data_IF_204085811300
#
_entry.id   IF_204085811300
#
_cell.length_a   1.000
_cell.length_b   1.000
_cell.length_c   1.000
_cell.angle_alpha   90.00
_cell.angle_beta   90.00
_cell.angle_gamma   90.00
#
_symmetry.space_group_name_H-M   'P 1'
#
loop_
_entity.id
_entity.type
_entity.pdbx_description
1 polymer ?
#
# COMPACT_ATOMS: atom_id res chain seq x y z
N UNK A 1 -5.41 -7.37 -7.75
CA UNK A 1 -6.83 -7.29 -6.76
C UNK A 1 -6.13 -8.40 -5.80
N UNK A 2 -6.23 -8.37 -4.26
CA UNK A 2 -5.73 -8.57 -3.35
C UNK A 2 -6.17 -10.11 -2.62
N UNK A 3 -7.65 -10.08 -3.48
CA UNK A 3 -8.74 -10.92 -2.76
C UNK A 3 -8.13 -12.30 -3.02
N UNK A 4 -8.72 -12.96 -1.85
CA UNK A 4 -8.48 -14.32 -1.65
C UNK A 4 -8.62 -15.28 -3.15
N UNK A 5 -8.75 -16.19 -3.73
CA UNK A 5 -9.36 -16.97 -4.26
C UNK A 5 -9.76 -18.14 -3.78
N UNK A 6 -9.71 -18.13 -2.58
CA UNK A 6 -10.76 -19.14 -2.14
C UNK A 6 -11.71 -19.00 -0.98
N UNK A 7 -13.03 -18.66 -0.41
CA UNK A 7 -13.32 -18.26 0.72
C UNK A 7 -14.46 -17.39 0.33
N UNK A 8 -15.04 -16.62 1.65
CA UNK A 8 -15.88 -15.18 0.90
C UNK A 8 -15.66 -14.64 -0.03
N UNK A 9 -14.37 -13.69 0.11
CA UNK A 9 -13.91 -12.86 -0.48
C UNK A 9 -13.33 -13.15 -2.46
N UNK A 10 -13.77 -14.56 -2.64
CA UNK A 10 -14.23 -15.22 -3.78
C UNK A 10 -14.89 -14.82 -5.11
N UNK A 11 -16.01 -14.97 -4.43
CA UNK A 11 -17.19 -14.56 -5.37
C UNK A 11 -17.10 -12.77 -6.26
N UNK A 12 -16.68 -12.01 -5.26
CA UNK A 12 -16.59 -10.67 -5.71
C UNK A 12 -15.27 -10.48 -7.14
N UNK A 13 -13.84 -11.28 -6.06
CA UNK A 13 -12.67 -11.31 -7.26
C UNK A 13 -13.28 -11.62 -8.72
N UNK A 14 -13.99 -12.77 -8.67
CA UNK A 14 -14.44 -13.71 -10.05
C UNK A 14 -15.14 -12.85 -10.26
N UNK A 15 -15.85 -11.86 -10.30
CA UNK A 15 -17.19 -10.88 -10.74
C UNK A 15 -16.49 -9.98 -10.72
N UNK A 16 -15.26 -9.05 -10.43
CA UNK A 16 -14.17 -8.40 -11.07
C UNK A 16 -13.67 -8.75 -12.17
N UNK A 17 -12.75 -9.89 -12.11
CA UNK A 17 -12.16 -9.99 -13.10
C UNK A 17 -12.82 -10.23 -14.53
N UNK A 18 -13.80 -11.42 -14.39
CA UNK A 18 -15.39 -10.85 -15.35
C UNK A 18 -15.39 -9.89 -15.77
N UNK A 19 -15.93 -8.96 -15.14
CA UNK A 19 -15.86 -7.11 -15.63
C UNK A 19 -14.79 -6.63 -16.31
N UNK A 20 -13.93 -7.28 -16.20
CA UNK A 20 -12.41 -6.38 -16.56
C UNK A 20 -12.12 -7.60 -17.82
N UNK A 21 -12.69 -8.43 -18.10
CA UNK A 21 -12.40 -9.31 -19.46
C UNK A 21 -13.69 -9.12 -20.16
N UNK A 22 -14.59 -8.80 -19.71
CA UNK A 22 -15.81 -8.07 -20.59
C UNK A 22 -15.54 -6.57 -21.38
N UNK A 23 -14.69 -5.60 -20.92
CA UNK A 23 -14.51 -4.86 -21.33
C UNK A 23 -13.71 -4.64 -21.85
N UNK A 24 -12.56 -5.56 -22.25
CA UNK A 24 -11.41 -6.04 -23.40
C UNK A 24 -10.71 -5.13 -24.14
N UNK A 25 -10.59 -3.84 -22.84
CA UNK A 25 -9.36 -2.51 -23.01
C UNK A 25 -8.12 -3.53 -23.10
N UNK A 26 -7.42 -2.80 -24.28
CA UNK A 26 -6.06 -3.42 -24.34
C UNK A 26 -5.24 -2.30 -23.12
N UNK A 27 -5.85 -1.04 -22.49
CA UNK A 27 -5.09 -0.22 -21.83
C UNK A 27 -5.08 -0.70 -20.44
N UNK A 28 -6.12 -1.82 -19.59
CA UNK A 28 -6.70 -2.47 -18.88
C UNK A 28 -5.69 -3.09 -18.52
N UNK A 29 -4.50 -3.74 -17.50
CA UNK A 29 -4.00 -4.96 -17.31
C UNK A 29 -4.75 -5.25 -15.83
N UNK A 30 -4.51 -6.60 -15.56
CA UNK A 30 -5.80 -7.34 -14.35
C UNK A 30 -4.40 -8.41 -13.92
N UNK A 31 -4.03 -7.94 -13.01
CA UNK A 31 -3.55 -8.92 -11.69
C UNK A 31 -4.34 -9.85 -10.81
N UNK A 32 -4.28 -10.77 -10.59
CA UNK A 32 -4.62 -11.22 -9.04
C UNK A 32 -3.89 -11.93 -8.38
N UNK A 33 -3.06 -11.35 -7.57
CA UNK A 33 -2.22 -12.06 -6.18
C UNK A 33 -3.38 -12.37 -5.03
N UNK A 34 -3.07 -13.41 -4.24
CA UNK A 34 -4.03 -13.94 -3.45
C UNK A 34 -2.89 -13.60 -2.05
N UNK A 35 -3.27 -12.52 -1.71
CA UNK A 35 -2.23 -12.45 -0.65
C UNK A 35 -2.47 -12.89 0.76
N UNK A 36 -3.59 -13.68 0.55
CA UNK A 36 -3.11 -14.05 2.18
C UNK A 36 -2.47 -16.22 1.71
N UNK A 37 -2.68 -16.00 0.36
CA UNK A 37 -2.17 -17.53 0.45
C UNK A 37 -0.48 -17.23 0.06
N UNK A 38 0.12 -15.92 -0.45
CA UNK A 38 1.45 -15.71 -0.58
C UNK A 38 2.09 -15.52 0.26
N UNK A 39 1.42 -14.18 1.39
CA UNK A 39 2.38 -13.80 2.23
C UNK A 39 1.90 -14.26 3.63
N UNK A 40 2.02 -15.62 3.26
CA UNK A 40 1.43 -16.30 4.79
C UNK A 40 2.78 -16.43 5.60
N UNK A 41 2.67 -16.02 7.03
CA UNK A 41 3.58 -15.91 8.15
C UNK A 41 4.66 -14.99 8.16
N UNK A 42 3.73 -13.77 7.56
CA UNK A 42 4.32 -12.68 7.92
C UNK A 42 5.55 -12.78 6.79
N UNK A 43 5.61 -13.31 5.35
CA UNK A 43 6.59 -13.46 4.67
C UNK A 43 6.25 -12.46 3.40
N UNK A 44 6.89 -11.03 3.43
CA UNK A 44 6.59 -10.13 2.95
C UNK A 44 7.50 -9.76 1.92
N UNK A 45 8.64 -10.61 2.01
CA UNK A 45 9.45 -10.75 0.76
C UNK A 45 8.55 -11.20 -0.72
N UNK A 46 7.72 -12.07 0.02
CA UNK A 46 7.13 -12.51 -1.18
C UNK A 46 6.38 -11.80 -2.01
N UNK A 47 6.39 -10.29 -1.19
CA UNK A 47 5.67 -9.43 -2.58
C UNK A 47 6.52 -8.95 -3.56
N UNK A 48 7.96 -9.56 -3.60
CA UNK A 48 8.86 -9.66 -4.94
C UNK A 48 7.75 -10.26 -5.79
N UNK A 49 7.16 -11.45 -5.21
CA UNK A 49 6.71 -12.30 -6.52
C UNK A 49 5.68 -11.35 -7.52
N UNK A 50 4.88 -10.84 -6.50
CA UNK A 50 3.72 -9.85 -7.42
C UNK A 50 5.02 -8.53 -8.48
N UNK A 51 5.69 -8.05 -8.05
CA UNK A 51 6.66 -6.88 -8.45
C UNK A 51 7.23 -7.90 -9.49
N UNK A 52 7.93 -8.61 -9.41
CA UNK A 52 8.80 -9.58 -10.60
C UNK A 52 7.54 -9.97 -11.64
N UNK A 53 6.37 -9.97 -11.48
CA UNK A 53 4.98 -10.71 -12.35
C UNK A 53 4.61 -9.47 -13.06
N UNK A 54 4.95 -8.15 -12.44
CA UNK A 54 4.40 -6.80 -13.63
C UNK A 54 6.01 -5.88 -14.19
N UNK A 55 6.90 -6.39 -13.63
CA UNK A 55 8.55 -5.49 -13.95
C UNK A 55 8.25 -5.03 -14.92
N UNK A 56 8.20 -5.18 -16.16
CA UNK A 56 7.80 -5.47 -17.39
C UNK A 56 7.54 -4.13 -17.48
N UNK A 57 5.78 -3.86 -17.33
CA UNK A 57 4.70 -3.18 -17.44
C UNK A 57 5.33 -1.93 -16.36
N UNK A 58 5.75 -2.45 -15.50
CA UNK A 58 6.70 -0.75 -14.75
C UNK A 58 7.62 0.04 -15.32
N UNK A 59 8.42 -1.30 -16.01
CA UNK A 59 9.46 0.00 -16.85
C UNK A 59 8.53 0.47 -17.65
N UNK A 60 8.14 -0.35 -18.83
CA UNK A 60 7.28 0.61 -19.71
C UNK A 60 6.23 1.89 -18.79
N UNK A 61 5.83 2.17 -17.97
CA UNK A 61 5.11 3.20 -17.16
C UNK A 61 6.16 4.26 -17.17
N UNK A 62 7.37 3.80 -16.79
CA UNK A 62 8.09 4.90 -16.76
C UNK A 62 7.54 5.59 -15.30
N UNK A 63 8.65 6.60 -15.20
CA UNK A 63 8.86 7.51 -14.25
C UNK A 63 8.70 9.12 -14.71
N UNK A 64 7.75 10.12 -14.22
CA UNK A 64 8.34 11.21 -14.17
C UNK A 64 9.74 11.87 -13.73
N UNK A 65 10.19 12.94 -15.13
CA UNK A 65 11.77 12.85 -14.62
C UNK A 65 11.79 14.64 -15.10
N UNK A 66 11.84 15.81 -13.84
CA UNK A 66 11.59 17.23 -14.28
C UNK A 66 12.99 17.79 -14.07
N UNK A 67 13.97 18.24 -14.65
CA UNK A 67 14.80 19.41 -14.18
C UNK A 67 14.99 20.74 -15.00
N UNK A 68 15.33 22.01 -14.08
CA UNK A 68 15.06 23.28 -14.30
C UNK A 68 13.56 23.48 -15.08
N UNK A 69 12.63 22.69 -14.67
CA UNK A 69 11.73 22.88 -15.47
C UNK A 69 11.42 22.38 -17.05
N UNK A 70 12.01 21.45 -17.16
CA UNK A 70 12.53 21.01 -18.43
C UNK A 70 11.59 19.46 -18.18
N UNK A 71 10.56 18.74 -18.72
CA UNK A 71 9.90 16.88 -18.55
C UNK A 71 11.09 16.38 -19.39
N UNK A 72 11.47 15.47 -18.98
CA UNK A 72 12.30 14.05 -19.37
C UNK A 72 11.61 13.20 -19.94
N UNK A 73 11.02 12.80 -19.04
CA UNK A 73 10.26 11.55 -18.97
C UNK A 73 8.56 11.82 -18.58
N UNK A 74 7.52 11.32 -19.27
CA UNK A 74 6.44 10.92 -18.50
C UNK A 74 6.49 9.91 -17.45
N UNK A 75 5.39 9.77 -16.95
CA UNK A 75 4.40 8.72 -16.06
C UNK A 75 3.26 8.33 -17.26
N UNK A 76 3.34 7.32 -17.62
CA UNK A 76 1.96 7.05 -18.92
C UNK A 76 0.78 6.15 -18.39
N UNK A 77 1.32 5.04 -16.98
CA UNK A 77 0.42 4.28 -16.37
C UNK A 77 0.40 4.74 -14.91
N UNK A 78 -0.78 3.71 -14.23
CA UNK A 78 -0.66 3.84 -12.86
C UNK A 78 -1.06 2.29 -12.26
N UNK A 79 -0.69 1.99 -11.17
CA UNK A 79 -0.71 0.95 -10.44
C UNK A 79 -2.36 0.86 -9.75
N UNK A 80 -3.06 0.29 -9.56
CA UNK A 80 -4.24 0.48 -8.81
C UNK A 80 -4.25 -1.05 -8.08
N UNK A 81 -4.02 -1.03 -6.84
CA UNK A 81 -4.59 -2.24 -5.85
C UNK A 81 -6.04 -1.71 -5.22
N UNK A 82 -6.50 -3.13 -5.75
CA UNK A 82 -7.82 -2.71 -4.55
C UNK A 82 -7.51 -4.25 -3.53
N UNK A 83 -8.48 -4.48 -1.89
CA UNK A 83 -8.31 -4.98 -1.20
C UNK A 83 -9.87 -5.22 -0.60
N UNK A 84 -10.18 -6.13 -0.52
CA UNK A 84 -11.64 -6.18 -0.13
C UNK A 84 -11.90 -6.15 2.22
N UNK A 85 -10.57 -6.61 2.79
CA UNK A 85 -10.36 -6.59 3.73
C UNK A 85 -8.94 -5.81 3.90
N UNK A 86 -9.21 -4.36 5.03
CA UNK A 86 -7.53 -4.14 5.68
C UNK A 86 -7.28 -3.09 4.64
N UNK A 87 -7.24 -1.73 4.55
CA UNK A 87 -6.36 -0.87 4.24
C UNK A 87 -4.36 -1.41 4.53
N UNK A 88 -4.30 -1.86 5.54
CA UNK A 88 -2.73 -2.80 5.47
C UNK A 88 -2.38 -3.72 4.74
N UNK A 89 -3.04 -4.25 3.86
CA UNK A 89 -2.57 -4.92 2.83
C UNK A 89 -1.88 -4.44 1.56
N UNK A 90 -3.02 -3.28 1.26
CA UNK A 90 -2.85 -2.19 0.60
C UNK A 90 -1.74 -0.98 0.63
N UNK A 91 -1.01 -0.61 1.74
CA UNK A 91 -0.23 -0.10 2.17
C UNK A 91 0.78 -0.93 1.80
N UNK A 92 1.10 -2.19 2.34
CA UNK A 92 1.97 -2.75 2.26
C UNK A 92 2.27 -3.42 0.72
N UNK A 93 1.74 -3.26 -0.45
CA UNK A 93 2.01 -2.85 -1.46
C UNK A 93 2.50 -2.40 -2.61
N UNK A 94 1.55 -0.74 -2.19
CA UNK A 94 2.04 0.15 -2.36
C UNK A 94 3.33 0.76 -2.07
N UNK A 95 3.91 0.34 -0.55
CA UNK A 95 4.85 0.28 -0.27
C UNK A 95 6.05 0.10 -0.95
N UNK A 96 5.95 -1.20 -1.28
CA UNK A 96 6.89 -2.24 -2.28
C UNK A 96 6.86 -1.21 -3.44
N UNK A 97 5.85 -1.27 -4.35
CA UNK A 97 5.85 -0.71 -5.45
C UNK A 97 6.50 0.54 -5.18
N UNK A 98 6.48 1.49 -4.53
CA UNK A 98 7.10 2.95 -4.19
C UNK A 98 8.63 2.64 -4.42
N UNK A 99 9.10 1.67 -3.20
CA UNK A 99 10.31 1.55 -3.18
C UNK A 99 10.85 0.90 -4.34
N UNK A 100 10.57 -0.16 -5.10
CA UNK A 100 10.64 -0.40 -6.47
C UNK A 100 10.73 0.68 -7.18
N UNK A 101 10.29 1.58 -7.67
CA UNK A 101 10.45 2.15 -8.33
C UNK A 101 11.50 3.80 -7.98
N UNK A 102 11.36 4.11 -6.61
CA UNK A 102 12.39 4.71 -6.08
C UNK A 102 14.18 4.03 -6.76
N UNK A 103 14.16 3.14 -6.58
CA UNK A 103 15.03 2.02 -7.01
C UNK A 103 15.28 2.51 -8.06
N UNK A 104 14.14 2.01 -9.31
CA UNK A 104 14.89 2.47 -10.29
C UNK A 104 14.87 3.75 -11.01
N UNK A 105 14.87 5.12 -9.76
CA UNK A 105 14.78 6.57 -10.05
C UNK A 105 15.83 6.65 -9.69
N UNK A 106 16.60 5.96 -8.59
CA UNK A 106 18.21 6.47 -8.28
C UNK A 106 18.92 5.92 -8.65
N UNK A 107 18.87 4.47 -9.72
CA UNK A 107 19.48 4.09 -10.80
C UNK A 107 19.38 5.15 -12.16
N UNK A 108 18.54 5.60 -12.59
CA UNK A 108 18.85 6.69 -13.37
C UNK A 108 19.46 7.37 -13.77
N UNK A 109 19.48 8.38 -12.37
CA UNK A 109 20.27 9.25 -12.03
C UNK A 109 21.76 8.61 -11.86
N UNK A 110 21.72 7.65 -11.59
CA UNK A 110 23.45 7.06 -11.16
C UNK A 110 23.34 7.30 -9.61
N UNK A 111 22.91 7.30 -8.87
CA UNK A 111 23.06 7.44 -7.58
C UNK A 111 22.99 6.05 -7.21
N UNK A 112 22.90 4.79 -7.71
CA UNK A 112 22.61 3.27 -7.47
C UNK A 112 23.37 2.68 -8.60
N UNK A 113 24.49 2.02 -8.66
CA UNK A 113 24.43 0.69 -9.18
C UNK A 113 23.69 -0.14 -9.57
N UNK A 114 23.57 -1.07 -10.56
CA UNK A 114 22.84 -2.13 -10.93
C UNK A 114 22.34 -3.17 -9.78
N UNK A 115 23.66 -3.60 -9.38
CA UNK A 115 23.80 -4.41 -8.28
C UNK A 115 23.42 -3.71 -6.96
N UNK A 116 23.35 -2.74 -6.21
CA UNK A 116 23.18 -2.64 -5.42
C UNK A 116 21.90 -2.25 -5.04
N UNK A 117 21.25 -2.28 -3.64
CA UNK A 117 19.69 -2.73 -2.91
C UNK A 117 19.78 -0.88 -1.86
N UNK A 118 18.53 -0.44 -2.57
CA UNK A 118 18.40 0.31 -1.26
C UNK A 118 18.14 -0.17 -0.16
N UNK A 119 18.19 -1.22 0.18
CA UNK A 119 17.99 -2.09 1.35
C UNK A 119 19.15 -2.17 2.31
N UNK A 120 20.45 -1.72 1.57
CA UNK A 120 21.75 -1.76 2.15
C UNK A 120 22.03 -0.72 2.42
N UNK A 121 21.09 1.07 2.22
CA UNK A 121 21.48 1.72 2.74
C UNK A 121 20.29 2.04 3.58
N UNK A 122 20.31 1.47 4.90
CA UNK A 122 20.05 1.95 6.09
C UNK A 122 19.22 3.11 6.71
N UNK A 123 20.46 4.44 6.64
CA UNK A 123 19.51 5.60 6.55
C UNK A 123 18.48 6.32 5.82
N UNK A 124 18.75 5.53 4.19
CA UNK A 124 17.96 6.10 3.97
C UNK A 124 16.58 5.36 3.66
N UNK A 125 16.65 4.29 4.05
CA UNK A 125 15.20 3.23 4.44
C UNK A 125 14.30 4.05 5.20
N UNK A 126 15.09 4.18 6.88
CA UNK A 126 14.25 5.06 7.54
C UNK A 126 13.88 6.82 7.12
N UNK A 127 14.35 7.45 6.16
CA UNK A 127 14.17 8.47 6.07
C UNK A 127 12.62 8.26 4.75
N UNK A 128 13.20 7.42 4.05
CA UNK A 128 12.02 7.18 2.98
C UNK A 128 10.64 6.60 3.76
N UNK A 129 11.11 5.81 4.57
CA UNK A 129 9.63 5.49 5.56
C UNK A 129 9.36 6.65 6.21
N UNK A 130 9.92 7.80 6.91
CA UNK A 130 9.35 8.74 7.70
C UNK A 130 8.93 9.82 6.30
N UNK A 131 9.43 10.02 5.36
CA UNK A 131 8.56 10.82 3.83
C UNK A 131 7.59 10.36 3.85
N UNK A 132 7.30 9.15 3.83
CA UNK A 132 6.25 8.65 2.76
C UNK A 132 5.04 9.21 4.28
N UNK A 133 5.19 9.23 5.41
CA UNK A 133 4.23 9.45 6.24
C UNK A 133 3.99 11.01 6.26
N UNK A 134 5.29 11.77 5.66
CA UNK A 134 4.69 13.03 5.49
C UNK A 134 4.20 13.78 4.71
N UNK A 135 4.37 12.71 3.50
CA UNK A 135 3.31 13.31 2.38
C UNK A 135 1.94 13.04 1.98
N UNK A 136 1.25 12.09 2.72
CA UNK A 136 0.17 11.72 3.33
C UNK A 136 -0.28 12.67 4.12
N UNK A 137 0.78 13.52 5.26
CA UNK A 137 0.37 14.55 6.13
C UNK A 137 0.10 15.95 5.84
N UNK A 138 0.56 15.91 4.16
CA UNK A 138 0.18 17.43 3.27
C UNK A 138 -1.25 17.48 2.82
N UNK A 139 -2.00 15.90 2.40
CA UNK A 139 -2.54 15.95 1.85
C UNK A 139 -4.28 15.91 2.64
N UNK A 140 -3.77 15.38 4.20
CA UNK A 140 -4.99 14.81 5.13
C UNK A 140 -4.75 15.73 6.23
N UNK A 141 -5.77 16.98 6.03
CA UNK A 141 -5.40 17.52 7.65
C UNK A 141 -4.70 17.51 9.19
N UNK A 142 -4.75 19.25 9.15
CA UNK A 142 -3.12 19.34 10.22
C UNK A 142 -3.42 19.29 11.57
N UNK A 143 -3.85 18.31 12.08
CA UNK A 143 -3.91 17.98 13.55
C UNK A 143 -3.61 16.50 13.99
N UNK A 144 -2.98 15.73 12.77
CA UNK A 144 -2.25 14.25 13.03
C UNK A 144 -1.07 14.15 13.69
N UNK A 145 -1.20 13.40 14.60
CA UNK A 145 -0.02 12.83 15.80
C UNK A 145 1.65 12.93 14.97
N UNK A 146 2.58 13.77 15.18
CA UNK A 146 3.59 13.94 14.73
C UNK A 146 4.59 12.57 14.41
N UNK A 147 3.81 11.39 15.59
CA UNK A 147 4.37 10.22 15.45
C UNK A 147 3.35 9.00 14.80
N UNK A 148 2.19 9.94 13.69
CA UNK A 148 1.86 8.47 13.34
C UNK A 148 2.11 7.99 12.38
N UNK A 149 2.29 6.48 12.01
CA UNK A 149 3.18 5.81 10.81
C UNK A 149 1.98 5.83 9.80
N UNK A 150 2.43 5.69 8.87
CA UNK A 150 2.00 5.46 7.54
C UNK A 150 0.03 4.53 7.40
N UNK A 151 0.08 3.99 8.09
CA UNK A 151 -1.04 2.95 8.47
C UNK A 151 -2.31 3.56 9.13
N UNK A 152 -1.51 4.27 10.33
CA UNK A 152 -1.79 4.86 11.29
C UNK A 152 -3.31 6.15 10.63
N UNK A 153 -2.30 6.94 9.69
CA UNK A 153 -2.71 7.93 8.93
C UNK A 153 -4.06 7.60 8.00
N UNK A 154 -3.90 6.57 7.03
CA UNK A 154 -4.57 6.21 5.68
C UNK A 154 -5.94 5.08 6.56
N UNK A 155 -6.34 4.94 7.48
CA UNK A 155 -7.37 4.29 8.54
C UNK A 155 -8.29 5.00 8.74
N UNK A 156 -7.93 6.42 8.89
CA UNK A 156 -8.86 7.16 9.92
C UNK A 156 -10.07 7.49 8.81
N UNK A 157 -9.97 7.68 7.48
CA UNK A 157 -10.95 7.99 6.85
C UNK A 157 -11.71 6.35 6.63
N UNK A 158 -11.59 5.20 6.71
CA UNK A 158 -12.19 4.15 6.55
C UNK A 158 -12.46 3.40 7.47
N UNK A 159 -11.99 3.53 9.31
CA UNK A 159 -12.52 2.78 10.40
C UNK A 159 -12.77 4.14 11.33
N UNK A 160 -12.67 4.94 11.16
CA UNK A 160 -12.66 6.40 12.09
C UNK A 160 -12.08 6.41 13.61
N UNK A 161 -10.34 5.44 13.20
CA UNK A 161 -9.36 5.20 14.06
C UNK A 161 -8.49 5.18 13.67
N UNK A 162 -7.44 5.60 14.12
CA UNK A 162 -5.99 5.09 13.48
C UNK A 162 -5.80 3.32 13.46
N UNK A 163 -4.34 2.90 13.20
CA UNK A 163 -4.47 1.34 13.34
C UNK A 163 -3.91 0.85 14.35
N UNK A 164 -4.80 -0.60 14.28
CA UNK A 164 -4.40 -1.47 15.52
C UNK A 164 -2.78 -1.61 15.18
N UNK A 165 -2.03 -1.78 16.68
CA UNK A 165 -0.48 -2.27 16.18
C UNK A 165 -0.12 -3.05 16.59
N UNK A 166 -0.73 -4.46 15.55
CA UNK A 166 0.05 -5.72 16.11
C UNK A 166 0.96 -6.51 16.54
N UNK A 167 2.20 -5.54 15.96
CA UNK A 167 3.31 -6.24 16.06
C UNK A 167 4.38 -5.79 16.64
N UNK A 168 4.94 -4.64 17.81
CA UNK A 168 5.33 -3.82 18.28
C UNK A 168 5.70 -3.57 20.04
N UNK A 169 4.57 -4.10 20.57
CA UNK A 169 4.49 -3.19 22.24
C UNK A 169 3.35 -4.17 22.55
N UNK A 170 3.90 -4.98 23.46
CA UNK A 170 3.93 -6.00 24.46
C UNK A 170 3.64 -4.98 25.73
N UNK A 171 3.60 -3.83 25.66
CA UNK A 171 3.80 -2.70 26.86
C UNK A 171 2.06 -2.85 27.27
N UNK A 172 1.75 -2.97 28.83
CA UNK A 172 0.62 -2.43 29.00
C UNK A 172 0.04 -1.15 28.22
N UNK A 173 0.45 -0.57 27.97
CA UNK A 173 -0.45 0.65 27.28
C UNK A 173 -0.52 0.51 25.78
N UNK A 174 0.20 -0.26 25.07
CA UNK A 174 -0.34 -0.75 23.95
C UNK A 174 -1.60 -1.63 24.05
N UNK A 175 -1.86 -2.74 24.86
CA UNK A 175 -2.89 -3.46 25.06
C UNK A 175 -3.97 -2.36 25.26
N UNK A 176 -4.05 -1.29 26.10
CA UNK A 176 -5.21 -0.54 26.86
C UNK A 176 -5.90 0.87 25.53
N UNK A 177 -4.39 1.08 24.21
CA UNK A 177 -4.90 1.61 23.19
C UNK A 177 -5.50 0.71 22.59
N UNK A 178 -5.42 -0.53 22.04
CA UNK A 178 -5.67 -1.15 21.19
C UNK A 178 -7.10 -1.96 21.75
N UNK A 179 -7.67 -1.99 22.93
CA UNK A 179 -8.52 -1.75 23.91
C UNK A 179 -9.55 -1.07 23.21
N UNK A 180 -9.27 0.17 23.62
CA UNK A 180 -9.93 1.75 23.43
C UNK A 180 -10.30 1.93 22.35
N UNK A 181 -9.28 1.49 20.74
CA UNK A 181 -9.70 1.30 19.62
C UNK A 181 -10.58 0.23 19.28
N UNK A 182 -10.97 -1.14 19.87
CA UNK A 182 -11.42 -2.17 19.61
C UNK A 182 -12.74 -1.67 20.09
N UNK A 183 -13.21 -0.94 21.25
CA UNK A 183 -14.50 -0.41 21.96
C UNK A 183 -15.01 0.90 20.95
N UNK A 184 -14.30 1.61 20.45
CA UNK A 184 -14.91 2.69 19.31
C UNK A 184 -15.07 1.80 18.16
N UNK A 185 -14.51 0.90 17.08
CA UNK A 185 -15.21 0.35 16.64
C UNK A 185 -16.40 -0.51 16.85
N UNK A 186 -16.34 -1.34 17.62
CA UNK A 186 -17.34 -1.75 18.30
C UNK A 186 -18.40 -0.82 18.37
N UNK A 187 -18.65 0.55 18.92
CA UNK A 187 -19.87 1.27 19.10
C UNK A 187 -20.07 2.09 17.66
N UNK A 188 -18.98 2.91 16.68
CA UNK A 188 -19.05 2.96 15.80
C UNK A 188 -19.87 1.80 14.33
N UNK A 189 -19.66 0.91 14.98
CA UNK A 189 -20.08 -0.33 13.76
C UNK A 189 -21.72 -0.61 14.30
N UNK A 190 -22.08 -0.90 15.14
CA UNK A 190 -23.16 -1.11 16.06
C UNK A 190 -24.40 -0.07 16.14
N UNK A 191 -23.47 1.10 16.51
CA UNK A 191 -24.73 2.33 17.01
C UNK A 191 -24.74 3.77 15.95
N UNK A 192 -23.47 3.84 15.09
CA UNK A 192 -23.38 5.12 14.24
C UNK A 192 -23.24 4.77 12.68
N UNK A 193 -23.54 3.74 12.44
CA UNK A 193 -23.11 3.37 11.16
C UNK A 193 -25.05 2.65 10.71
N UNK A 194 -25.95 3.45 11.39
CA UNK A 194 -27.19 3.16 11.05
C UNK A 194 -27.71 3.53 9.86
N UNK A 195 -26.98 4.25 9.08
CA UNK A 195 -27.23 4.82 7.64
C UNK A 195 -26.56 4.19 6.05
N UNK A 196 -26.00 3.22 6.43
CA UNK A 196 -25.75 2.24 5.76
C UNK A 196 -26.23 0.76 5.56
N UNK A 197 -27.41 0.83 6.01
CA UNK A 197 -28.58 -0.79 6.11
C UNK A 197 -29.39 -0.25 4.98
#
# INVERSE_FOLDING_TARGET
NLVNKTGYEYPVGEAYEKAVKQLDDSRLLYYHFDFHHECRKMQWDRIQILIDSIEEELLQQGEELENNNVTYKYQTSVVRTNCMDCLDRTNVVQSALAKWTLTQQLRSVGVLSNKERIEEIVDFMEKFRNGMCKSIKQFSYENLNPNALFNDITRIPYSGTGAMKTDYTRTKQGAAMDLQTAVTRYMMNNFMDGSRQ
#
